data_IF_506450243952
#
_entry.id   IF_506450243952
#
_cell.length_a   1.000
_cell.length_b   1.000
_cell.length_c   1.000
_cell.angle_alpha   90.00
_cell.angle_beta   90.00
_cell.angle_gamma   90.00
#
_symmetry.space_group_name_H-M   'P 1'
#
loop_
_entity.id
_entity.type
_entity.pdbx_description
1 polymer ?
#
# COMPACT_ATOMS: atom_id res chain seq x y z
N UNK A 1 36.67 -57.31 -23.85
CA UNK A 1 36.39 -56.08 -23.79
C UNK A 1 35.32 -55.39 -23.78
N UNK A 2 34.19 -55.72 -22.85
CA UNK A 2 32.61 -55.95 -22.95
C UNK A 2 32.00 -55.53 -21.16
N UNK A 3 33.29 -55.08 -20.61
CA UNK A 3 33.00 -54.82 -18.78
C UNK A 3 33.29 -53.16 -18.57
N UNK A 4 34.05 -52.87 -19.53
CA UNK A 4 34.00 -51.14 -18.78
C UNK A 4 33.37 -50.08 -19.59
N UNK A 5 32.09 -50.61 -20.69
CA UNK A 5 31.03 -49.19 -21.05
C UNK A 5 30.04 -49.03 -20.14
N UNK A 6 30.00 -50.02 -18.80
CA UNK A 6 28.45 -50.04 -18.40
C UNK A 6 28.96 -48.74 -16.84
N UNK A 7 30.04 -48.35 -16.85
CA UNK A 7 30.24 -47.58 -15.61
C UNK A 7 30.17 -45.99 -16.07
N UNK A 8 30.39 -46.15 -17.33
CA UNK A 8 30.44 -44.57 -17.97
C UNK A 8 28.92 -43.91 -18.18
N UNK A 9 28.25 -44.83 -18.02
CA UNK A 9 27.26 -44.51 -18.39
C UNK A 9 25.74 -44.27 -16.99
N UNK A 10 26.50 -44.86 -15.74
CA UNK A 10 26.03 -44.68 -14.35
C UNK A 10 26.62 -43.51 -14.09
N UNK A 11 27.81 -42.67 -14.07
CA UNK A 11 28.32 -41.80 -13.44
C UNK A 11 27.60 -40.37 -14.10
N UNK A 12 27.18 -40.47 -15.01
CA UNK A 12 26.18 -39.51 -16.32
C UNK A 12 25.42 -39.06 -15.79
N UNK A 13 24.28 -40.40 -15.09
CA UNK A 13 22.80 -40.33 -14.68
C UNK A 13 22.91 -39.47 -13.27
N UNK A 14 24.08 -39.31 -12.41
CA UNK A 14 24.00 -38.91 -11.34
C UNK A 14 24.41 -37.39 -10.90
N UNK A 15 24.44 -36.70 -11.76
CA UNK A 15 24.52 -35.16 -11.11
C UNK A 15 23.78 -34.18 -12.28
N UNK A 16 22.42 -34.82 -12.49
CA UNK A 16 21.90 -34.04 -12.59
C UNK A 16 20.68 -33.51 -12.14
N UNK A 17 20.74 -33.86 -10.82
CA UNK A 17 19.90 -33.46 -9.33
C UNK A 17 20.32 -32.67 -8.53
N UNK A 18 21.28 -31.93 -9.09
CA UNK A 18 21.93 -30.60 -8.29
C UNK A 18 21.57 -29.01 -8.98
N UNK A 19 20.39 -29.24 -9.59
CA UNK A 19 20.06 -28.29 -10.20
C UNK A 19 19.07 -27.40 -8.76
N UNK A 20 19.70 -26.41 -7.54
CA UNK A 20 18.36 -25.33 -7.20
C UNK A 20 17.07 -25.37 -7.95
N UNK A 21 16.42 -26.08 -7.16
CA UNK A 21 14.80 -25.91 -7.74
C UNK A 21 14.38 -24.51 -7.14
N UNK A 22 15.26 -23.68 -6.78
CA UNK A 22 14.76 -22.25 -6.64
C UNK A 22 15.08 -21.50 -7.72
N UNK A 23 15.17 -21.81 -9.03
CA UNK A 23 15.71 -21.19 -9.71
C UNK A 23 14.27 -21.16 -10.60
N UNK A 24 13.02 -21.48 -10.71
CA UNK A 24 12.26 -21.75 -11.25
C UNK A 24 10.56 -21.15 -10.94
N UNK A 25 11.11 -20.92 -9.49
CA UNK A 25 9.49 -20.48 -8.81
C UNK A 25 9.72 -19.26 -7.53
N UNK A 26 9.46 -18.03 -8.12
CA UNK A 26 9.26 -17.22 -7.12
C UNK A 26 10.66 -16.69 -6.39
N UNK A 27 11.10 -15.38 -6.37
CA UNK A 27 12.12 -14.92 -5.18
C UNK A 27 12.26 -15.66 -4.23
N UNK A 28 13.44 -15.84 -3.37
CA UNK A 28 13.86 -16.60 -2.86
C UNK A 28 13.19 -15.78 -1.27
N UNK A 29 12.74 -16.70 -0.36
CA UNK A 29 12.11 -16.19 0.73
C UNK A 29 13.07 -15.27 1.78
N UNK A 30 14.24 -15.30 1.81
CA UNK A 30 15.58 -14.25 2.68
C UNK A 30 15.16 -12.85 0.89
N UNK A 31 15.19 -13.04 -0.11
CA UNK A 31 14.72 -11.63 -1.31
C UNK A 31 13.23 -11.29 -0.37
N UNK A 32 12.69 -11.64 -0.11
CA UNK A 32 11.45 -11.45 0.29
C UNK A 32 11.21 -10.69 1.55
N UNK A 33 11.66 -11.41 2.54
CA UNK A 33 12.35 -10.81 3.97
C UNK A 33 12.94 -9.54 3.85
N UNK A 34 13.99 -9.51 3.04
CA UNK A 34 14.47 -8.42 2.52
C UNK A 34 13.54 -6.82 2.22
N UNK A 35 13.09 -7.41 1.01
CA UNK A 35 12.42 -6.41 0.40
C UNK A 35 11.17 -6.00 1.66
N UNK A 36 10.80 -6.71 2.54
CA UNK A 36 9.57 -6.34 3.05
C UNK A 36 9.77 -5.06 4.28
N UNK A 37 11.60 -6.11 5.11
CA UNK A 37 11.92 -5.09 5.90
C UNK A 37 12.37 -3.44 5.44
N UNK A 38 12.62 -3.47 3.95
CA UNK A 38 13.24 -2.39 3.94
C UNK A 38 11.83 -1.83 2.99
N UNK A 39 10.98 -2.06 2.86
CA UNK A 39 9.39 -1.86 3.03
C UNK A 39 8.98 -0.82 4.08
N UNK A 40 9.00 -1.55 5.09
CA UNK A 40 8.44 -1.36 6.49
C UNK A 40 9.18 -0.31 6.86
N UNK A 41 10.79 -0.12 6.97
CA UNK A 41 11.67 0.34 7.72
C UNK A 41 11.55 1.87 7.02
N UNK A 42 11.20 1.82 5.14
CA UNK A 42 10.66 3.38 4.76
C UNK A 42 9.56 4.04 5.29
N UNK A 43 8.28 3.11 5.29
CA UNK A 43 6.42 3.19 6.06
C UNK A 43 6.90 4.11 7.37
N UNK A 44 7.75 3.35 7.98
CA UNK A 44 7.60 3.88 9.45
C UNK A 44 8.83 5.17 9.49
N UNK A 45 9.73 5.21 8.65
CA UNK A 45 10.34 7.01 8.57
C UNK A 45 9.10 7.87 7.51
N UNK A 46 8.72 7.29 6.89
CA UNK A 46 7.82 8.15 6.21
C UNK A 46 6.29 8.38 7.34
N UNK A 47 6.02 7.68 7.99
CA UNK A 47 5.02 8.05 9.05
C UNK A 47 5.36 8.69 10.36
N UNK A 48 6.69 8.33 10.72
CA UNK A 48 7.46 9.61 11.56
C UNK A 48 7.77 10.86 11.50
N UNK A 49 8.25 11.36 10.05
CA UNK A 49 8.15 12.07 9.44
C UNK A 49 7.30 13.20 9.09
N UNK A 50 6.03 12.34 8.85
CA UNK A 50 4.83 12.87 8.31
C UNK A 50 3.81 12.95 9.62
N UNK A 51 4.12 12.70 10.68
CA UNK A 51 3.79 12.91 12.39
C UNK A 51 2.26 12.55 12.29
N UNK A 52 2.01 11.26 11.90
CA UNK A 52 0.54 10.47 11.36
C UNK A 52 0.99 8.93 12.10
N UNK A 53 -0.18 8.61 12.01
CA UNK A 53 -0.58 7.15 13.06
C UNK A 53 -0.74 5.74 11.63
N UNK A 54 -0.79 4.85 12.09
CA UNK A 54 -1.16 3.97 11.19
C UNK A 54 -2.08 2.72 12.08
N UNK A 55 -2.87 2.53 10.76
CA UNK A 55 -4.23 1.64 10.84
C UNK A 55 -4.17 0.44 10.02
N UNK A 56 -4.14 -0.61 10.40
CA UNK A 56 -4.06 -1.77 9.44
C UNK A 56 -5.30 -2.37 9.26
N UNK A 57 -5.83 -3.28 7.84
CA UNK A 57 -7.13 -3.38 7.19
C UNK A 57 -8.12 -4.37 7.86
N UNK A 58 -7.89 -4.60 9.45
CA UNK A 58 -8.66 -5.80 9.59
C UNK A 58 -9.47 -4.33 11.15
N UNK A 59 -8.97 -3.12 11.01
CA UNK A 59 -8.69 -2.44 12.45
C UNK A 59 -9.68 -1.70 11.31
N UNK A 60 -9.50 -0.92 10.49
CA UNK A 60 -9.90 0.01 9.53
C UNK A 60 -11.15 -0.41 9.06
N UNK A 61 -11.65 -2.07 8.56
CA UNK A 61 -12.68 -2.93 8.59
C UNK A 61 -13.96 -2.87 9.63
N UNK A 62 -13.60 -3.03 10.60
CA UNK A 62 -13.46 -2.95 12.02
C UNK A 62 -14.40 -1.58 12.67
N UNK A 63 -13.65 -0.52 12.18
CA UNK A 63 -14.19 0.87 12.53
C UNK A 63 -15.65 0.90 11.34
N UNK A 64 -15.16 0.50 9.98
CA UNK A 64 -16.71 0.64 9.39
C UNK A 64 -17.73 0.06 9.52
N UNK A 65 -17.79 -1.10 9.99
CA UNK A 65 -18.56 -2.01 10.77
C UNK A 65 -19.46 -1.06 11.91
N UNK A 66 -18.79 -1.02 12.60
CA UNK A 66 -18.93 -0.06 14.01
C UNK A 66 -20.13 1.05 13.41
N UNK A 67 -19.59 1.86 12.38
CA UNK A 67 -20.11 3.30 12.10
C UNK A 67 -19.32 4.40 12.54
N UNK A 68 -18.09 4.20 13.00
CA UNK A 68 -16.93 5.13 13.38
C UNK A 68 -17.13 6.54 12.83
N UNK A 69 -17.65 7.71 13.34
CA UNK A 69 -17.38 8.54 12.50
C UNK A 69 -15.71 8.74 12.06
N UNK A 70 -15.51 8.76 11.00
CA UNK A 70 -14.41 9.32 10.31
C UNK A 70 -14.41 9.69 8.61
N UNK A 71 -13.35 10.01 8.18
CA UNK A 71 -13.25 10.14 6.76
C UNK A 71 -12.54 9.37 6.22
N UNK A 72 -12.52 8.81 5.22
CA UNK A 72 -11.42 7.76 4.29
C UNK A 72 -11.01 8.51 2.99
N UNK A 73 -10.32 8.84 2.79
CA UNK A 73 -9.60 9.31 1.51
C UNK A 73 -8.39 7.98 1.16
N UNK A 74 -8.95 8.26 -0.84
CA UNK A 74 -8.42 7.18 -1.92
C UNK A 74 -7.36 8.18 -1.95
N UNK A 75 -6.03 7.92 -2.14
CA UNK A 75 -4.99 9.15 -3.24
C UNK A 75 -4.62 8.81 -4.53
N UNK A 76 -5.21 7.74 -5.02
CA UNK A 76 -5.14 6.84 -6.30
C UNK A 76 -6.18 8.00 -7.36
N UNK A 77 -5.43 7.69 -8.24
CA UNK A 77 -6.36 8.69 -9.64
C UNK A 77 -7.40 7.71 -9.89
N UNK A 78 -8.56 8.81 -10.17
CA UNK A 78 -10.13 8.49 -10.10
C UNK A 78 -10.86 7.60 -11.29
N UNK A 79 -10.22 7.78 -12.29
CA UNK A 79 -10.34 6.97 -13.44
C UNK A 79 -10.01 5.72 -13.50
N UNK A 80 -8.73 5.79 -13.38
CA UNK A 80 -7.59 4.15 -12.96
C UNK A 80 -7.78 3.20 -12.40
N UNK A 81 -8.38 4.28 -10.90
CA UNK A 81 -8.35 3.03 -9.85
C UNK A 81 -9.61 3.29 -9.39
N UNK A 82 -9.98 4.46 -8.39
CA UNK A 82 -11.07 4.94 -7.18
C UNK A 82 -12.16 4.40 -8.01
N UNK A 83 -12.19 4.88 -9.37
CA UNK A 83 -13.79 4.75 -9.96
C UNK A 83 -14.26 3.50 -10.55
N UNK A 84 -13.42 2.84 -10.44
CA UNK A 84 -13.28 0.77 -10.53
C UNK A 84 -13.35 0.62 -9.27
N UNK A 85 -12.51 0.59 -8.76
CA UNK A 85 -12.63 -0.19 -6.90
C UNK A 85 -12.11 0.75 -6.06
N UNK A 86 -12.99 1.20 -4.59
CA UNK A 86 -12.28 1.87 -3.77
C UNK A 86 -12.93 1.30 -2.27
N UNK A 87 -12.50 1.26 -0.80
CA UNK A 87 -12.64 1.38 0.22
C UNK A 87 -14.53 1.97 0.57
N UNK A 88 -15.42 0.98 0.70
CA UNK A 88 -16.70 1.38 0.96
C UNK A 88 -16.30 3.10 2.01
N UNK A 89 -17.01 3.81 0.98
CA UNK A 89 -17.39 5.34 1.39
C UNK A 89 -16.25 6.28 1.80
N UNK A 90 -15.11 5.66 1.13
CA UNK A 90 -14.07 6.55 0.70
C UNK A 90 -14.36 8.00 -0.14
N UNK A 91 -13.55 8.59 -0.06
CA UNK A 91 -13.77 9.64 -0.62
C UNK A 91 -12.34 9.69 -1.86
N UNK A 92 -12.19 10.42 -3.14
CA UNK A 92 -11.33 10.52 -3.66
C UNK A 92 -10.71 11.99 -3.41
N UNK A 93 -9.21 12.37 -3.72
CA UNK A 93 -8.14 13.29 -3.52
C UNK A 93 -6.67 12.74 -4.20
N UNK A 94 -6.63 13.04 -4.82
CA UNK A 94 -5.37 12.34 -5.81
C UNK A 94 -3.95 13.07 -5.42
N UNK A 95 -2.87 12.31 -4.90
CA UNK A 95 -1.62 13.04 -4.69
C UNK A 95 -0.60 12.64 -5.79
N UNK A 96 0.57 13.06 -5.59
CA UNK A 96 1.88 12.29 -6.28
C UNK A 96 2.13 11.33 -5.60
N UNK A 97 2.86 10.91 -6.58
CA UNK A 97 3.93 9.31 -6.06
C UNK A 97 5.19 10.38 -5.60
N UNK A 98 6.11 11.20 -6.20
CA UNK A 98 7.10 11.85 -5.39
C UNK A 98 6.51 12.46 -3.92
N UNK A 99 7.30 12.67 -3.10
CA UNK A 99 6.84 13.37 -2.57
C UNK A 99 6.78 14.84 -2.35
N UNK A 100 6.32 15.37 -1.73
CA UNK A 100 5.40 16.75 -1.74
C UNK A 100 5.33 17.41 -0.65
N UNK A 101 6.38 18.11 -0.72
CA UNK A 101 7.18 19.04 0.40
C UNK A 101 6.54 20.41 0.37
N UNK A 102 6.42 20.95 -0.83
CA UNK A 102 5.33 22.40 -1.52
C UNK A 102 4.03 21.45 -2.18
N UNK A 103 3.32 22.16 -1.75
CA UNK A 103 1.67 21.89 -2.46
C UNK A 103 1.97 22.23 -3.96
N UNK A 104 1.58 21.33 -4.65
CA UNK A 104 1.59 22.01 -6.14
C UNK A 104 0.19 21.27 -6.74
N UNK A 105 -0.73 21.80 -7.12
CA UNK A 105 -2.25 21.88 -7.59
C UNK A 105 -2.09 20.99 -9.06
N UNK A 106 -0.61 21.24 -9.90
CA UNK A 106 -0.71 20.26 -11.04
C UNK A 106 -0.63 18.99 -10.46
N UNK A 107 -0.07 18.39 -9.54
CA UNK A 107 0.06 16.97 -9.76
C UNK A 107 -0.83 16.46 -8.41
N UNK A 108 -2.01 17.08 -8.21
CA UNK A 108 -2.96 16.73 -7.16
C UNK A 108 -4.42 16.63 -8.37
N UNK A 109 -5.29 16.48 -7.48
CA UNK A 109 -6.95 16.47 -8.31
C UNK A 109 -7.48 18.12 -7.93
N UNK A 110 -6.88 18.63 -7.20
CA UNK A 110 -7.51 19.65 -6.82
C UNK A 110 -6.36 20.83 -6.00
N UNK A 111 -6.51 21.93 -5.33
CA UNK A 111 -6.24 23.01 -4.41
C UNK A 111 -6.12 22.71 -3.32
N UNK A 112 -5.43 23.08 -1.85
CA UNK A 112 -5.10 22.90 -1.02
C UNK A 112 -6.32 22.80 -0.33
N UNK A 113 -7.40 24.48 -0.37
CA UNK A 113 -8.52 24.88 -0.09
C UNK A 113 -9.27 23.55 -0.21
N UNK A 114 -9.48 23.02 -1.21
CA UNK A 114 -10.16 21.61 -1.69
C UNK A 114 -10.09 20.60 -1.06
N UNK A 115 -8.98 19.92 -0.56
CA UNK A 115 -8.92 19.21 0.53
C UNK A 115 -9.01 19.38 1.80
N UNK A 116 -8.63 20.42 2.17
CA UNK A 116 -8.99 21.39 3.27
C UNK A 116 -10.88 20.72 3.80
N UNK A 117 -11.53 21.20 2.13
CA UNK A 117 -12.68 21.02 2.68
C UNK A 117 -13.21 19.84 2.51
N UNK A 118 -13.05 18.75 1.46
CA UNK A 118 -13.12 16.79 2.02
C UNK A 118 -12.68 16.72 3.02
N UNK A 119 -11.73 17.14 3.64
CA UNK A 119 -11.31 16.67 4.88
C UNK A 119 -12.46 17.41 6.07
N UNK A 120 -13.13 18.45 6.09
CA UNK A 120 -14.25 18.91 6.43
C UNK A 120 -13.56 20.20 7.57
N UNK A 121 -14.43 20.93 8.90
CA UNK A 121 -13.89 21.82 9.41
C UNK A 121 -13.47 21.17 11.00
N UNK A 122 -13.56 19.94 10.96
CA UNK A 122 -13.70 19.44 12.21
C UNK A 122 -11.65 18.95 12.61
N UNK A 123 -11.18 19.78 12.80
CA UNK A 123 -9.95 18.84 13.16
C UNK A 123 -9.50 17.69 14.31
N UNK A 124 -10.18 17.54 14.71
CA UNK A 124 -10.34 16.14 15.52
C UNK A 124 -10.90 14.93 14.79
N UNK A 125 -11.52 15.51 13.80
CA UNK A 125 -11.93 13.84 13.16
C UNK A 125 -10.85 13.07 12.69
N UNK A 126 -11.53 12.27 13.31
CA UNK A 126 -10.48 10.59 12.73
C UNK A 126 -10.27 10.73 11.27
N UNK A 127 -9.66 10.56 10.34
CA UNK A 127 -8.86 10.90 8.90
C UNK A 127 -8.68 9.79 8.90
N UNK A 128 -8.52 8.60 7.77
CA UNK A 128 -7.83 7.77 7.08
C UNK A 128 -7.76 7.72 5.84
N UNK A 129 -6.44 7.64 5.15
CA UNK A 129 -5.82 8.05 3.88
C UNK A 129 -5.28 6.40 3.42
N UNK A 130 -5.31 6.36 2.49
CA UNK A 130 -4.62 5.12 1.98
C UNK A 130 -4.42 5.54 0.16
N UNK A 131 -3.99 4.38 -0.46
CA UNK A 131 -3.41 4.12 -1.24
C UNK A 131 -3.61 2.34 -2.11
N UNK A 132 -2.46 2.13 -2.93
CA UNK A 132 -2.73 1.11 -3.32
C UNK A 132 -1.99 -0.51 -3.26
N UNK A 133 -1.05 -0.36 -2.00
CA UNK A 133 -0.74 -1.34 -1.37
C UNK A 133 0.49 -0.55 -0.64
N UNK A 134 1.17 -0.86 0.44
CA UNK A 134 2.41 -0.37 1.42
C UNK A 134 3.48 0.51 0.67
N UNK A 135 4.47 -0.09 -0.68
CA UNK A 135 5.54 0.81 -0.86
C UNK A 135 4.49 2.19 -1.83
N UNK A 136 3.37 2.42 -1.86
CA UNK A 136 2.65 3.64 -2.87
C UNK A 136 2.81 4.59 -1.69
N UNK A 137 3.56 5.82 -1.90
CA UNK A 137 3.50 7.23 -0.96
C UNK A 137 2.54 7.94 -1.27
N UNK A 138 1.52 7.54 -2.47
CA UNK A 138 0.68 9.00 -2.51
C UNK A 138 -0.25 9.30 -1.42
N UNK A 139 -0.45 8.00 -0.16
CA UNK A 139 -1.23 8.52 1.04
C UNK A 139 -0.25 9.12 2.35
N UNK A 140 1.33 8.36 1.61
CA UNK A 140 2.15 9.52 3.05
C UNK A 140 1.83 10.72 2.41
N UNK A 141 1.63 11.81 1.19
CA UNK A 141 1.56 12.95 1.04
C UNK A 141 0.20 13.43 1.69
N UNK A 142 -0.91 13.12 1.30
CA UNK A 142 -1.85 12.97 1.66
C UNK A 142 -2.45 12.99 3.68
N UNK A 143 -1.65 12.08 3.95
CA UNK A 143 -1.56 11.98 5.36
C UNK A 143 -0.63 12.74 6.18
N UNK A 144 0.61 13.21 5.32
CA UNK A 144 1.19 14.69 6.21
C UNK A 144 0.84 15.72 5.84
N UNK A 145 0.20 16.19 4.41
CA UNK A 145 -0.75 17.47 4.50
C UNK A 145 -2.07 17.64 5.23
N UNK A 146 -2.75 16.51 5.32
CA UNK A 146 -3.32 16.68 6.44
C UNK A 146 -3.00 17.09 7.94
N UNK A 147 -2.15 16.46 8.23
CA UNK A 147 -1.40 17.05 9.41
C UNK A 147 -0.95 18.56 9.62
N UNK A 148 0.20 19.47 8.45
CA UNK A 148 -0.02 20.39 8.37
C UNK A 148 -0.98 21.19 8.07
N UNK A 149 -2.12 20.60 7.53
CA UNK A 149 -3.80 21.22 8.10
C UNK A 149 -4.06 21.38 9.12
N UNK A 150 -3.61 20.85 10.36
CA UNK A 150 -3.62 21.04 11.65
C UNK A 150 -4.57 19.90 12.19
N UNK A 151 -5.22 18.51 11.18
CA UNK A 151 -5.99 17.66 11.99
C UNK A 151 -4.89 17.16 13.16
N UNK A 152 -5.65 16.56 13.65
CA UNK A 152 -5.36 15.51 15.55
C UNK A 152 -5.29 14.48 15.36
N UNK A 153 -6.46 13.57 14.58
CA UNK A 153 -6.51 12.29 14.62
C UNK A 153 -6.10 11.66 13.20
N UNK A 154 -5.23 11.42 12.42
CA UNK A 154 -4.42 11.14 11.57
C UNK A 154 -4.08 9.98 10.75
N UNK A 155 -5.03 8.26 10.32
CA UNK A 155 -3.95 7.58 10.32
C UNK A 155 -3.80 7.45 8.72
N UNK A 156 -2.23 6.42 8.68
CA UNK A 156 -2.48 5.87 6.77
C UNK A 156 -2.91 4.31 7.20
N UNK A 157 -3.71 3.66 5.92
CA UNK A 157 -3.98 2.43 5.77
C UNK A 157 -2.17 2.13 5.03
N UNK A 158 -1.43 1.29 5.13
CA UNK A 158 -0.67 0.89 4.55
C UNK A 158 -0.91 -0.11 3.55
N UNK A 159 -1.47 -0.86 3.67
CA UNK A 159 -2.49 -2.34 2.80
C UNK A 159 -3.21 -2.01 1.25
N UNK A 160 -3.41 -0.95 1.99
CA UNK A 160 -4.18 0.12 0.27
C UNK A 160 -5.22 -0.76 0.25
N UNK A 161 -6.20 -0.65 -0.98
CA UNK A 161 -6.60 -1.85 -1.58
C UNK A 161 -6.53 -3.14 -2.12
N UNK A 162 -4.94 -3.34 -2.56
CA UNK A 162 -4.58 -4.31 -2.36
C UNK A 162 -4.95 -5.34 -0.71
N UNK A 163 -4.63 -4.94 -0.03
CA UNK A 163 -5.12 -5.48 1.44
C UNK A 163 -6.07 -5.61 1.54
N UNK A 164 -6.83 -4.49 1.62
CA UNK A 164 -8.73 -5.02 1.29
C UNK A 164 -9.05 -5.69 0.46
N UNK A 165 -8.82 -6.12 -0.36
CA UNK A 165 -8.67 -7.32 -1.36
C UNK A 165 -8.45 -8.22 -1.40
N UNK A 166 -7.37 -8.41 -0.67
CA UNK A 166 -6.56 -9.72 -0.30
C UNK A 166 -7.44 -10.20 1.11
N UNK A 167 -7.76 -9.37 1.60
CA UNK A 167 -8.64 -9.87 2.94
C UNK A 167 -10.14 -10.03 2.49
N UNK A 168 -10.61 -10.27 1.28
CA UNK A 168 -11.92 -10.35 0.49
C UNK A 168 -13.19 -9.37 0.98
N UNK A 169 -12.86 -8.07 1.56
CA UNK A 169 -13.63 -7.26 1.86
C UNK A 169 -14.39 -6.87 1.16
N UNK A 170 -15.60 -6.11 0.78
CA UNK A 170 -16.37 -5.69 0.15
C UNK A 170 -15.67 -4.17 -0.62
N UNK A 171 -16.30 -3.69 -1.53
CA UNK A 171 -15.73 -2.47 -2.43
C UNK A 171 -16.59 -2.18 -2.97
N UNK A 172 -16.52 -0.90 -2.78
CA UNK A 172 -17.70 0.38 -3.94
C UNK A 172 -16.96 0.67 -4.86
N UNK A 173 -17.57 0.91 -6.51
CA UNK A 173 -17.43 1.37 -7.64
C UNK A 173 -17.89 2.67 -7.59
N UNK A 174 -17.37 3.69 -7.96
CA UNK A 174 -17.64 5.19 -8.45
C UNK A 174 -19.55 5.32 -9.57
N UNK A 175 -20.60 5.80 -9.32
CA UNK A 175 -21.33 5.81 -9.96
C UNK A 175 -21.23 6.62 -11.12
#
# INVERSE_FOLDING_TARGET
MKRLIAFAALVLALTAFASPASALFGSDKFEKELEMEAAVVKYLGEAERGDYQTVDTPTLKQWIEEGKDMIIVDTMPFEDSYAKEHIPGALNFVFPIPDMDEWDASETSGSLEEFETLLGPDKDKTIVIYCGFVKCTRSHNGAAWARKLGYTDVYRQPGGIFAWKGAKHPTESAK
#
